data_IF_887697506839
#
_entry.id   IF_887697506839
#
_cell.length_a   1.000
_cell.length_b   1.000
_cell.length_c   1.000
_cell.angle_alpha   90.00
_cell.angle_beta   90.00
_cell.angle_gamma   90.00
#
_symmetry.space_group_name_H-M   'P 1'
#
loop_
_entity.id
_entity.type
_entity.pdbx_description
1 polymer ?
#
# COMPACT_ATOMS: atom_id res chain seq x y z
N UNK A 1 -2.13 -16.98 3.76
CA UNK A 1 -1.66 -16.40 2.40
C UNK A 1 -1.28 -15.04 3.16
N UNK A 2 -0.84 -14.65 2.38
CA UNK A 2 -0.07 -12.74 2.90
C UNK A 2 -0.78 -11.96 2.54
N UNK A 3 -2.30 -11.86 2.29
CA UNK A 3 -2.71 -11.23 2.53
C UNK A 3 -3.55 -10.98 4.74
N UNK A 4 -3.15 -12.05 5.02
CA UNK A 4 -3.90 -12.38 6.97
C UNK A 4 -2.57 -11.70 7.43
N UNK A 5 -1.42 -11.06 6.90
CA UNK A 5 -0.70 -10.15 7.91
C UNK A 5 -1.39 -8.94 7.87
N UNK A 6 -2.72 -8.60 7.67
CA UNK A 6 -3.67 -7.50 7.65
C UNK A 6 -4.79 -7.71 7.73
N UNK A 7 -5.43 -8.54 8.60
CA UNK A 7 -6.69 -9.43 8.81
C UNK A 7 -7.05 -8.05 9.56
N UNK A 8 -6.69 -7.49 10.02
CA UNK A 8 -7.48 -6.10 11.30
C UNK A 8 -7.74 -5.16 10.25
N UNK A 9 -6.28 -4.40 9.72
CA UNK A 9 -6.49 -3.44 8.81
C UNK A 9 -7.16 -3.60 7.61
N UNK A 10 -7.95 -4.67 7.16
CA UNK A 10 -8.64 -5.41 6.07
C UNK A 10 -9.92 -4.61 6.47
N UNK A 11 -9.73 -5.15 7.71
CA UNK A 11 -11.93 -4.72 8.55
C UNK A 11 -11.84 -3.31 8.03
N UNK A 12 -11.30 -2.63 8.49
CA UNK A 12 -11.28 -1.04 7.90
C UNK A 12 -12.04 -0.91 6.83
N UNK A 13 -11.55 -1.72 6.07
CA UNK A 13 -12.50 -1.29 4.51
C UNK A 13 -14.00 -1.83 4.73
N UNK A 14 -14.61 -0.87 4.50
CA UNK A 14 -16.07 -1.12 4.48
C UNK A 14 -17.11 -2.16 3.34
N UNK A 15 -16.59 -1.69 2.17
CA UNK A 15 -16.89 -2.35 1.13
C UNK A 15 -16.67 -3.87 0.97
N UNK A 16 -17.07 -4.56 0.83
CA UNK A 16 -16.91 -5.72 0.79
C UNK A 16 -15.83 -6.77 -0.78
N UNK A 17 -16.55 -5.87 -1.98
CA UNK A 17 -15.90 -5.91 -3.00
C UNK A 17 -14.28 -5.27 -2.95
N UNK A 18 -14.28 -4.04 -2.44
CA UNK A 18 -12.97 -3.48 -2.51
C UNK A 18 -12.00 -4.36 -1.53
N UNK A 19 -12.98 -4.95 -0.75
CA UNK A 19 -11.91 -5.31 0.60
C UNK A 19 -11.28 -7.03 -0.07
N UNK A 20 -12.33 -7.52 -0.58
CA UNK A 20 -11.39 -8.62 -1.59
C UNK A 20 -10.18 -8.05 -2.55
N UNK A 21 -10.67 -7.26 -3.16
CA UNK A 21 -9.57 -6.61 -4.54
C UNK A 21 -8.08 -5.98 -3.17
N UNK A 22 -8.40 -5.83 -2.25
CA UNK A 22 -7.23 -5.54 -1.44
C UNK A 22 -6.26 -6.67 -1.31
N UNK A 23 -7.07 -7.72 -0.99
CA UNK A 23 -6.50 -9.07 -0.67
C UNK A 23 -5.73 -9.66 -1.97
N UNK A 24 -6.82 -9.53 -3.03
CA UNK A 24 -6.11 -9.78 -4.24
C UNK A 24 -4.54 -9.54 -3.97
N UNK A 25 -4.39 -8.01 -4.44
CA UNK A 25 -3.62 -7.50 -4.19
C UNK A 25 -2.31 -7.46 -3.30
N UNK A 26 -2.91 -7.59 -2.12
CA UNK A 26 -1.65 -7.98 -1.10
C UNK A 26 -1.18 -9.58 -1.44
N UNK A 27 -1.79 -10.30 -2.23
CA UNK A 27 -1.37 -11.88 -2.59
C UNK A 27 -0.25 -11.89 -3.69
N UNK A 28 -0.48 -10.86 -4.46
CA UNK A 28 0.51 -10.47 -5.60
C UNK A 28 1.68 -9.56 -5.38
N UNK A 29 1.90 -9.29 -4.03
CA UNK A 29 3.27 -8.42 -3.67
C UNK A 29 3.99 -9.56 -3.30
N UNK A 30 5.27 -9.25 -3.47
CA UNK A 30 6.57 -10.08 -3.47
C UNK A 30 7.00 -10.44 -2.31
N UNK A 31 6.98 -11.60 -1.68
CA UNK A 31 7.55 -12.03 -0.61
C UNK A 31 7.90 -11.33 0.35
N UNK A 32 9.20 -10.33 -0.13
CA UNK A 32 9.92 -9.21 0.73
C UNK A 32 9.41 -8.14 1.56
N UNK A 33 8.19 -7.72 0.54
CA UNK A 33 7.45 -6.85 1.31
C UNK A 33 7.13 -7.12 2.66
N UNK A 34 7.18 -8.41 3.25
CA UNK A 34 6.39 -9.13 4.96
C UNK A 34 7.73 -9.46 5.47
N UNK A 35 8.24 -9.12 4.82
CA UNK A 35 9.71 -9.55 6.07
C UNK A 35 10.82 -8.53 5.99
N UNK A 36 11.21 -7.32 5.23
CA UNK A 36 12.13 -6.34 5.32
C UNK A 36 11.83 -5.11 5.92
N UNK A 37 12.71 -4.70 6.63
CA UNK A 37 12.33 -3.23 7.47
C UNK A 37 11.74 -2.35 6.88
N UNK A 38 11.29 -0.81 7.21
CA UNK A 38 10.57 0.00 6.45
C UNK A 38 11.77 0.68 5.49
N UNK A 39 12.87 1.10 5.87
CA UNK A 39 14.26 1.49 5.09
C UNK A 39 15.39 0.68 5.08
N UNK A 40 15.68 0.66 3.60
CA UNK A 40 17.22 0.27 3.86
C UNK A 40 18.28 0.33 4.54
N UNK A 41 18.40 1.78 5.41
CA UNK A 41 19.25 2.12 6.33
C UNK A 41 18.48 1.68 8.05
N UNK A 42 17.39 1.90 7.93
CA UNK A 42 16.22 1.95 9.52
C UNK A 42 16.46 3.38 9.94
N UNK A 43 17.32 4.15 9.24
CA UNK A 43 17.84 5.48 9.34
C UNK A 43 16.69 6.54 10.07
N UNK A 44 15.58 7.08 9.29
CA UNK A 44 14.56 7.87 9.63
C UNK A 44 13.29 6.75 9.97
N UNK A 45 13.25 6.02 10.37
CA UNK A 45 12.03 5.34 10.92
C UNK A 45 11.61 5.10 12.38
N UNK A 46 10.84 4.95 12.99
CA UNK A 46 10.14 4.60 15.07
C UNK A 46 11.21 3.48 14.83
N UNK A 47 11.26 2.75 15.70
CA UNK A 47 11.96 1.34 16.04
C UNK A 47 11.06 0.73 15.86
N UNK A 48 9.64 0.82 15.98
CA UNK A 48 8.95 -0.85 15.76
C UNK A 48 9.01 -0.64 14.07
N UNK A 49 9.69 0.15 13.29
CA UNK A 49 9.72 -0.30 11.91
C UNK A 49 11.21 -0.41 11.42
N UNK A 50 11.88 -1.08 12.26
CA UNK A 50 13.05 -1.20 12.28
C UNK A 50 13.51 -2.81 12.29
N UNK A 51 14.26 -4.08 12.00
CA UNK A 51 14.74 -5.09 11.64
C UNK A 51 13.52 -5.84 10.75
N UNK A 52 13.05 -7.32 11.01
CA UNK A 52 12.76 -8.04 10.42
C UNK A 52 11.20 -7.80 10.55
N UNK A 53 10.05 -7.82 9.53
CA UNK A 53 8.86 -7.33 9.48
C UNK A 53 8.31 -5.56 9.45
N UNK A 54 9.67 -5.16 9.92
CA UNK A 54 9.26 -3.73 9.94
C UNK A 54 8.65 -2.70 8.81
N UNK A 55 8.78 -3.21 7.47
CA UNK A 55 8.21 -2.64 6.26
C UNK A 55 6.66 -3.23 6.51
N UNK A 56 6.08 -4.03 7.29
CA UNK A 56 4.39 -4.51 7.50
C UNK A 56 4.06 -3.67 8.67
N UNK A 57 4.75 -3.44 9.83
CA UNK A 57 4.41 -2.67 10.98
C UNK A 57 4.25 -1.32 10.64
N UNK A 58 5.56 -0.52 9.47
CA UNK A 58 5.12 0.87 8.95
C UNK A 58 4.14 1.10 8.45
N UNK A 59 3.71 -0.04 7.53
CA UNK A 59 2.49 0.06 6.57
C UNK A 59 1.13 0.13 7.77
N UNK A 60 0.92 -1.03 8.90
CA UNK A 60 -0.04 -1.04 9.80
C UNK A 60 -0.18 -0.06 10.53
N UNK A 61 0.93 0.91 10.87
CA UNK A 61 0.73 1.93 11.72
C UNK A 61 0.00 2.84 10.74
N UNK A 62 0.78 3.26 9.35
CA UNK A 62 0.14 4.25 8.72
C UNK A 62 -1.45 3.92 8.45
N UNK A 63 -1.67 2.84 7.88
CA UNK A 63 -3.41 2.37 7.97
C UNK A 63 -4.19 2.98 9.08
N UNK A 64 -3.42 2.59 10.45
CA UNK A 64 -4.32 2.88 11.42
C UNK A 64 -4.25 4.35 11.77
N UNK A 65 -3.47 5.53 11.34
CA UNK A 65 -3.40 6.71 11.54
C UNK A 65 -4.64 6.97 10.64
N UNK A 66 -4.34 6.85 9.11
CA UNK A 66 -5.49 7.21 8.40
C UNK A 66 -6.93 7.08 8.76
N UNK A 67 -6.90 5.66 9.24
CA UNK A 67 -8.53 5.46 9.60
C UNK A 67 -8.97 6.62 10.93
N UNK A 68 -8.31 6.93 12.01
CA UNK A 68 -8.13 7.51 12.72
C UNK A 68 -8.75 9.05 12.25
N UNK A 69 -7.65 9.50 11.73
CA UNK A 69 -7.65 10.76 10.34
C UNK A 69 -9.42 10.60 9.82
N UNK A 70 -9.98 10.20 9.41
CA UNK A 70 -11.40 10.17 8.69
C UNK A 70 -12.58 10.61 10.00
N UNK A 71 -11.81 10.49 11.60
CA UNK A 71 -13.02 11.40 12.51
C UNK A 71 -12.84 12.41 12.28
N UNK A 72 -11.87 13.14 11.55
CA UNK A 72 -11.60 14.66 11.42
C UNK A 72 -11.86 14.89 9.94
N UNK A 73 -11.04 14.78 9.27
CA UNK A 73 -11.17 14.85 7.15
C UNK A 73 -12.54 13.97 7.14
N UNK A 74 -13.58 14.53 6.70
CA UNK A 74 -14.98 14.33 5.86
C UNK A 74 -14.62 13.33 4.29
N UNK A 75 -14.52 12.10 4.54
CA UNK A 75 -15.06 11.75 3.12
C UNK A 75 -16.04 10.56 3.07
N UNK A 76 -16.42 10.63 1.95
CA UNK A 76 -17.53 9.26 1.42
C UNK A 76 -16.57 7.97 1.72
N UNK A 77 -17.52 7.04 1.98
CA UNK A 77 -17.29 5.74 2.49
C UNK A 77 -16.43 4.99 1.30
N UNK A 78 -16.19 5.24 -0.42
CA UNK A 78 -15.97 4.64 -1.41
C UNK A 78 -14.58 5.43 -1.02
N UNK A 79 -14.46 6.64 -1.05
CA UNK A 79 -13.06 7.57 -0.82
C UNK A 79 -12.40 7.07 0.30
N UNK A 80 -12.75 6.79 1.53
CA UNK A 80 -12.24 6.29 2.71
C UNK A 80 -11.93 5.04 2.05
N UNK A 81 -12.12 4.11 1.61
CA UNK A 81 -11.72 2.79 1.38
C UNK A 81 -11.11 2.57 0.34
N UNK A 82 -10.72 3.78 -0.86
CA UNK A 82 -9.66 3.59 -1.70
C UNK A 82 -8.60 4.07 -0.91
N UNK A 83 -8.42 4.97 -0.31
CA UNK A 83 -7.44 5.70 0.74
C UNK A 83 -6.71 4.81 1.11
N UNK A 84 -7.95 4.00 2.07
CA UNK A 84 -6.87 2.79 2.80
C UNK A 84 -6.46 1.64 2.42
N UNK A 85 -6.74 1.20 0.81
CA UNK A 85 -6.32 0.24 -0.59
C UNK A 85 -4.96 0.53 -0.39
N UNK A 86 -5.00 2.36 -0.82
CA UNK A 86 -3.76 2.87 -1.82
C UNK A 86 -2.25 2.99 -0.14
N UNK A 87 -2.92 2.95 0.86
CA UNK A 87 -2.09 2.98 2.00
C UNK A 87 -1.23 1.46 2.05
N UNK A 88 -2.22 0.47 1.86
CA UNK A 88 -1.68 -0.81 2.25
C UNK A 88 -0.77 -1.21 1.40
N UNK A 89 -0.94 -0.99 0.29
CA UNK A 89 -0.41 -1.18 -1.18
C UNK A 89 1.33 -0.68 -1.38
N UNK A 90 1.25 0.67 -1.06
CA UNK A 90 1.85 2.18 -1.61
C UNK A 90 3.46 1.51 -0.95
N UNK A 91 3.53 0.81 -0.69
CA UNK A 91 5.21 0.71 -0.33
C UNK A 91 5.16 -1.04 -0.68
N UNK A 92 4.87 -1.66 -1.50
CA UNK A 92 4.47 -3.03 -1.82
C UNK A 92 5.83 -3.66 -2.49
N UNK A 93 6.06 -2.62 -3.63
CA UNK A 93 7.08 -3.17 -4.36
C UNK A 93 8.28 -1.80 -4.06
N UNK A 94 8.41 -1.30 -2.91
CA UNK A 94 9.58 -0.55 -2.68
C UNK A 94 10.94 -0.90 -2.66
N UNK A 95 11.39 -2.22 -3.08
CA UNK A 95 13.04 -2.96 -3.42
C UNK A 95 12.48 -3.46 -4.90
N UNK A 96 11.58 -2.85 -5.29
CA UNK A 96 11.11 -3.84 -7.29
C UNK A 96 10.33 -5.20 -7.10
N UNK A 97 9.92 -5.25 -8.44
CA UNK A 97 9.63 -6.71 -8.73
C UNK A 97 10.31 -7.68 -8.03
N UNK A 98 11.94 -7.77 -8.36
CA UNK A 98 12.78 -8.28 -7.55
C UNK A 98 13.40 -7.69 -6.95
N UNK A 99 13.84 -8.31 -5.36
CA UNK A 99 14.25 -7.87 -4.69
C UNK A 99 15.56 -7.11 -4.83
N UNK A 100 15.86 -5.76 -4.02
CA UNK A 100 17.14 -4.83 -4.19
C UNK A 100 17.63 -4.57 -2.74
N UNK A 101 18.62 -4.49 -2.41
CA UNK A 101 18.60 -3.93 -1.16
C UNK A 101 18.22 -2.74 -0.83
N UNK A 102 18.47 -1.84 -1.80
CA UNK A 102 17.81 -0.32 -1.71
C UNK A 102 16.40 0.04 -2.21
N UNK A 103 15.70 0.78 -1.79
CA UNK A 103 14.79 1.43 -2.20
C UNK A 103 14.51 1.84 -3.65
N UNK A 104 13.69 1.27 -5.10
CA UNK A 104 13.56 2.32 -5.76
C UNK A 104 13.13 3.68 -5.53
N UNK A 105 13.45 4.43 -6.95
CA UNK A 105 13.27 5.80 -6.39
C UNK A 105 11.63 5.59 -6.78
N UNK A 106 11.83 4.86 -8.08
CA UNK A 106 10.08 5.09 -9.19
C UNK A 106 9.47 3.92 -8.76
N UNK A 107 9.54 2.92 -7.35
CA UNK A 107 8.69 2.28 -7.02
C UNK A 107 7.43 2.99 -6.46
N UNK A 108 7.02 4.05 -6.39
CA UNK A 108 5.43 4.52 -6.16
C UNK A 108 4.62 4.15 -7.29
N UNK A 109 5.70 4.21 -8.66
CA UNK A 109 4.83 3.87 -9.99
C UNK A 109 5.05 2.71 -10.22
N UNK A 110 5.59 1.70 -9.59
CA UNK A 110 5.44 0.28 -9.79
C UNK A 110 4.26 -0.39 -9.54
N UNK A 111 3.54 0.02 -8.21
CA UNK A 111 2.36 -0.45 -8.07
C UNK A 111 1.12 -0.18 -9.38
N UNK A 112 1.28 0.76 -10.29
CA UNK A 112 0.11 1.35 -11.21
C UNK A 112 0.80 -0.25 -12.43
N UNK A 113 1.61 -0.69 -12.46
CA UNK A 113 2.08 -1.60 -13.58
C UNK A 113 1.70 -2.73 -12.78
N UNK A 114 1.66 -3.24 -11.75
CA UNK A 114 1.31 -4.54 -10.79
C UNK A 114 -0.24 -4.49 -10.91
N UNK A 115 -0.90 -3.27 -10.64
CA UNK A 115 -2.53 -3.53 -11.07
C UNK A 115 -2.77 -3.55 -12.51
N UNK A 116 -2.14 -2.99 -13.64
CA UNK A 116 -2.50 -2.93 -14.98
C UNK A 116 -2.27 -4.87 -15.12
N UNK A 117 -1.05 -5.45 -14.62
CA UNK A 117 -0.90 -7.35 -14.73
C UNK A 117 -1.56 -7.69 -14.60
N UNK A 118 -2.32 -7.49 -13.35
CA UNK A 118 -3.36 -8.10 -12.44
C UNK A 118 -4.73 -8.00 -12.85
N UNK A 119 -4.95 -7.39 -14.01
CA UNK A 119 -6.09 -6.09 -13.82
C UNK A 119 -7.28 -7.40 -13.77
N UNK A 120 -6.67 -9.34 -14.72
CA UNK A 120 -7.65 -9.68 -15.30
C UNK A 120 -8.20 -10.74 -13.56
N UNK A 121 -7.41 -10.43 -12.99
CA UNK A 121 -7.95 -11.02 -11.14
C UNK A 121 -9.14 -9.98 -10.01
N UNK A 122 -8.97 -8.57 -10.85
CA UNK A 122 -9.03 -7.53 -9.55
C UNK A 122 -11.07 -7.21 -10.63
N UNK A 123 -11.77 -6.54 -9.43
CA UNK A 123 -13.25 -6.44 -9.86
C UNK A 123 -13.19 -4.70 -9.91
N UNK A 124 -12.15 -4.22 -9.61
CA UNK A 124 -11.90 -2.65 -9.44
C UNK A 124 -12.29 -1.85 -11.14
N UNK A 125 -12.98 -1.05 -11.16
CA UNK A 125 -13.64 0.04 -11.84
C UNK A 125 -11.84 0.39 -12.82
N UNK A 126 -12.05 0.74 -13.69
CA UNK A 126 -10.51 1.81 -13.90
C UNK A 126 -10.94 2.94 -13.46
N UNK A 127 -11.53 3.63 -13.03
CA UNK A 127 -11.35 4.61 -12.52
C UNK A 127 -11.04 4.30 -11.20
N UNK A 128 -11.08 3.55 -10.66
CA UNK A 128 -10.66 3.08 -9.07
C UNK A 128 -9.23 2.67 -9.20
N UNK A 129 -8.88 1.69 -10.11
CA UNK A 129 -7.25 1.68 -10.39
C UNK A 129 -6.70 2.86 -10.73
N UNK A 130 -6.88 4.07 -11.56
CA UNK A 130 -6.67 5.32 -11.78
C UNK A 130 -6.62 5.79 -10.23
N UNK A 131 -7.47 6.11 -9.37
CA UNK A 131 -7.20 6.47 -7.99
C UNK A 131 -5.75 6.25 -6.85
N UNK A 132 -6.41 4.89 -7.00
CA UNK A 132 -5.11 3.26 -6.58
C UNK A 132 -3.60 4.38 -7.28
N UNK A 133 -3.53 4.23 -7.95
CA UNK A 133 -2.38 4.17 -8.68
C UNK A 133 -2.03 5.65 -8.49
N UNK A 134 -2.37 6.42 -8.93
CA UNK A 134 -2.07 8.29 -8.25
C UNK A 134 -2.23 8.57 -6.75
N UNK A 135 -2.89 8.20 -6.03
CA UNK A 135 -2.78 8.01 -4.51
C UNK A 135 -1.32 7.48 -4.20
N UNK A 136 -0.90 6.21 -4.95
CA UNK A 136 0.37 5.60 -4.55
C UNK A 136 1.17 6.45 -5.23
N UNK A 137 1.40 6.83 -6.43
CA UNK A 137 2.55 7.69 -7.10
C UNK A 137 2.52 8.93 -6.59
N UNK A 138 1.75 9.57 -5.70
CA UNK A 138 1.87 10.98 -4.95
C UNK A 138 2.76 10.87 -3.90
N UNK A 139 2.77 9.73 -3.17
CA UNK A 139 3.43 9.31 -1.76
C UNK A 139 4.67 9.81 -1.58
N UNK A 140 5.77 9.86 -2.16
CA UNK A 140 6.87 10.80 -2.90
C UNK A 140 6.83 12.62 -2.77
N UNK A 141 5.52 12.81 -2.76
CA UNK A 141 6.09 14.49 -2.82
C UNK A 141 6.39 15.11 -3.17
N UNK A 142 7.84 15.98 -3.06
CA UNK A 142 8.03 16.99 -4.30
C UNK A 142 8.68 16.01 -5.44
N UNK A 143 9.17 14.88 -5.15
CA UNK A 143 9.70 13.55 -6.23
C UNK A 143 8.48 13.39 -7.44
N UNK A 144 7.42 13.99 -6.55
CA UNK A 144 6.25 12.91 -8.05
C UNK A 144 6.22 13.92 -8.53
N UNK A 145 5.79 13.33 -9.86
CA UNK A 145 6.22 13.77 -11.57
C UNK A 145 4.28 13.95 -11.80
N UNK A 146 3.36 13.00 -11.10
CA UNK A 146 1.78 13.21 -11.38
C UNK A 146 1.09 14.33 -10.77
N UNK A 147 1.94 15.33 -10.35
CA UNK A 147 1.22 16.98 -9.69
C UNK A 147 0.18 17.68 -11.13
#
# INVERSE_FOLDING_TARGET
>A
MKYENFNKELEFITNERLRNNAMIILNNLPDYFFQVQAASTGKYHPSYALGEKGLIRHTKAAVCIANNLFNIYKFDEHTKDIILISILIHDGLKHGFEYQQYSKFEHPLLIGQLLNNIKNELTLTEDEIKEISTNVSSHMGKYNTNN
#
